data_IF_146388521077
#
_entry.id   IF_146388521077
#
_cell.length_a   1.000
_cell.length_b   1.000
_cell.length_c   1.000
_cell.angle_alpha   90.00
_cell.angle_beta   90.00
_cell.angle_gamma   90.00
#
_symmetry.space_group_name_H-M   'P 1'
#
loop_
_entity.id
_entity.type
_entity.pdbx_description
1 polymer ?
#
# COMPACT_ATOMS: atom_id res chain seq x y z
N UNK A 1 15.40 11.39 -9.19
CA UNK A 1 15.96 11.23 -8.13
C UNK A 1 15.88 10.24 -7.45
N UNK A 2 16.23 9.16 -6.81
CA UNK A 2 15.41 8.17 -5.84
C UNK A 2 15.72 8.45 -4.37
N UNK A 3 14.43 9.47 -3.85
CA UNK A 3 14.23 9.42 -2.87
C UNK A 3 14.04 8.09 -1.55
N UNK A 4 15.16 7.97 -0.87
CA UNK A 4 15.35 6.46 -0.51
C UNK A 4 13.82 6.78 0.45
N UNK A 5 13.42 6.07 0.86
CA UNK A 5 11.65 5.59 1.24
C UNK A 5 12.15 5.95 2.95
N UNK A 6 11.83 7.07 3.51
CA UNK A 6 11.85 7.38 5.24
C UNK A 6 10.50 6.53 5.11
N UNK A 7 10.82 5.43 5.22
CA UNK A 7 9.85 4.71 6.09
C UNK A 7 9.71 4.71 7.67
N UNK A 8 10.23 5.10 8.17
CA UNK A 8 10.56 4.72 9.58
C UNK A 8 9.43 5.10 10.96
N UNK A 9 8.59 6.34 10.04
CA UNK A 9 7.09 6.14 10.69
C UNK A 9 6.64 5.69 10.43
N UNK A 10 5.86 4.39 10.85
CA UNK A 10 5.38 3.13 10.32
C UNK A 10 5.71 1.83 9.46
N UNK A 11 7.01 1.86 9.42
CA UNK A 11 7.78 0.43 8.74
C UNK A 11 7.13 -0.83 9.88
N UNK A 12 7.10 -0.65 10.89
CA UNK A 12 6.34 -1.62 11.72
C UNK A 12 5.18 -1.63 11.30
N UNK A 13 4.36 -0.59 11.06
CA UNK A 13 2.34 -1.18 11.05
C UNK A 13 2.27 -1.47 9.40
N UNK A 14 3.44 -1.03 8.59
CA UNK A 14 2.98 -1.78 7.54
C UNK A 14 3.58 -3.20 7.01
N UNK A 15 4.66 -3.21 7.79
CA UNK A 15 4.97 -4.64 7.58
C UNK A 15 3.51 -5.62 8.44
N UNK A 16 3.37 -5.06 9.14
CA UNK A 16 2.28 -5.82 9.81
C UNK A 16 1.45 -6.49 9.16
N UNK A 17 1.14 -5.06 8.26
CA UNK A 17 -0.19 -5.09 7.63
C UNK A 17 -0.16 -6.09 6.26
N UNK A 18 1.35 -5.84 5.80
CA UNK A 18 1.83 -6.64 5.16
C UNK A 18 1.55 -8.38 4.90
N UNK A 19 2.37 -8.47 6.21
CA UNK A 19 1.91 -9.70 6.92
C UNK A 19 0.12 -10.75 7.02
N UNK A 20 -0.11 -9.71 7.23
CA UNK A 20 -1.83 -10.34 7.26
C UNK A 20 -1.76 -10.35 5.96
N UNK A 21 -2.20 -9.83 5.10
CA UNK A 21 -2.62 -9.82 3.53
C UNK A 21 -1.76 -10.97 2.98
N UNK A 22 -0.55 -10.99 3.07
CA UNK A 22 -0.16 -12.16 2.93
C UNK A 22 -0.53 -13.89 3.18
N UNK A 23 -0.69 -13.52 4.22
CA UNK A 23 -1.68 -14.93 4.75
C UNK A 23 -3.33 -14.90 4.23
N UNK A 24 -3.55 -14.09 4.13
CA UNK A 24 -4.50 -13.81 2.97
C UNK A 24 -4.55 -14.37 1.94
N UNK A 25 -3.81 -13.79 0.98
CA UNK A 25 -3.24 -15.05 -0.21
C UNK A 25 -2.51 -16.03 -0.14
N UNK A 26 -2.11 -16.55 0.83
CA UNK A 26 -1.49 -18.06 1.42
C UNK A 26 -2.96 -19.00 1.09
N UNK A 27 -4.34 -17.89 1.88
CA UNK A 27 -5.29 -19.05 2.13
C UNK A 27 -6.03 -19.23 0.77
N UNK A 28 -6.02 -18.05 -0.43
CA UNK A 28 -6.49 -18.18 -1.58
C UNK A 28 -5.85 -19.09 -2.39
N UNK A 29 -4.91 -19.23 -2.01
CA UNK A 29 -3.44 -20.21 -3.19
C UNK A 29 -4.20 -21.46 -2.93
N UNK A 30 -4.65 -21.84 -1.21
CA UNK A 30 -4.76 -22.84 -0.69
C UNK A 30 -6.35 -23.45 -1.13
N UNK A 31 -6.81 -22.49 -1.19
CA UNK A 31 -8.57 -22.63 -1.80
C UNK A 31 -8.76 -23.17 -2.92
N UNK A 32 -7.84 -22.81 -4.50
CA UNK A 32 -7.64 -22.74 -5.72
C UNK A 32 -6.97 -24.51 -5.55
N UNK A 33 -5.61 -24.48 -4.86
CA UNK A 33 -5.38 -25.93 -4.73
C UNK A 33 -6.78 -26.99 -4.39
N UNK A 34 -7.26 -26.70 -3.68
CA UNK A 34 -8.40 -27.50 -3.03
C UNK A 34 -9.80 -27.72 -3.72
N UNK A 35 -9.78 -26.99 -4.68
CA UNK A 35 -11.24 -26.96 -5.62
C UNK A 35 -12.27 -26.11 -4.99
N UNK A 36 -11.60 -24.82 -3.84
CA UNK A 36 -12.88 -24.71 -3.23
C UNK A 36 -14.16 -23.89 -4.29
N UNK A 37 -14.97 -23.41 -3.87
CA UNK A 37 -16.21 -22.96 -4.33
C UNK A 37 -15.63 -21.24 -4.99
N UNK A 38 -15.68 -21.17 -6.58
CA UNK A 38 -15.41 -19.77 -7.53
C UNK A 38 -15.72 -18.49 -6.44
N UNK A 39 -16.96 -18.52 -5.84
CA UNK A 39 -17.52 -17.13 -5.04
C UNK A 39 -16.58 -16.82 -4.01
N UNK A 40 -16.54 -17.71 -3.27
CA UNK A 40 -15.85 -17.70 -1.83
C UNK A 40 -14.11 -17.73 -2.39
N UNK A 41 -13.81 -18.00 -3.44
CA UNK A 41 -11.96 -17.06 -3.96
C UNK A 41 -12.11 -16.19 -3.88
N UNK A 42 -13.28 -15.37 -4.94
CA UNK A 42 -13.25 -14.44 -5.29
C UNK A 42 -13.74 -13.03 -4.05
N UNK A 43 -14.36 -13.71 -3.15
CA UNK A 43 -14.83 -13.00 -2.18
C UNK A 43 -12.99 -12.44 -1.42
N UNK A 44 -12.96 -13.54 -1.18
CA UNK A 44 -10.97 -13.72 -0.53
C UNK A 44 -9.90 -12.48 -1.37
N UNK A 45 -10.31 -12.80 -2.65
CA UNK A 45 -9.43 -11.89 -3.21
C UNK A 45 -9.77 -10.93 -3.12
N UNK A 46 -11.34 -9.85 -2.96
CA UNK A 46 -11.53 -8.70 -2.70
C UNK A 46 -10.88 -8.15 -1.14
N UNK A 47 -11.23 -9.74 -0.40
CA UNK A 47 -10.54 -9.12 0.88
C UNK A 47 -9.21 -8.61 1.39
N UNK A 48 -8.11 -9.55 0.25
CA UNK A 48 -6.79 -9.17 -0.10
C UNK A 48 -6.41 -7.82 -0.62
N UNK A 49 -7.76 -7.48 -1.70
CA UNK A 49 -7.31 -6.41 -2.39
C UNK A 49 -8.01 -4.59 -1.56
N UNK A 50 -8.62 -5.25 -0.54
CA UNK A 50 -8.75 -3.85 0.65
C UNK A 50 -7.98 -3.96 1.80
N UNK A 51 -7.20 -5.30 1.81
CA UNK A 51 -5.83 -5.10 2.96
C UNK A 51 -5.05 -4.04 2.25
N UNK A 52 -4.76 -4.61 0.90
CA UNK A 52 -3.52 -3.74 0.40
C UNK A 52 -3.66 -2.16 0.00
N UNK A 53 -5.08 -2.04 -0.05
CA UNK A 53 -5.33 -0.71 -0.17
C UNK A 53 -5.33 0.23 1.20
N UNK A 54 -5.43 -0.35 2.10
CA UNK A 54 -5.21 0.34 3.67
C UNK A 54 -3.93 0.31 4.11
N UNK A 55 -3.00 -0.66 3.19
CA UNK A 55 -1.45 -0.55 3.30
C UNK A 55 -0.97 0.73 2.29
N UNK A 56 -1.54 0.80 1.17
CA UNK A 56 -1.21 1.89 0.47
C UNK A 56 -1.78 3.55 1.35
N UNK A 57 -2.42 3.34 1.66
CA UNK A 57 -3.03 4.66 2.78
C UNK A 57 -2.33 4.77 3.73
N UNK A 58 -1.54 3.80 4.34
CA UNK A 58 -0.44 4.28 5.14
C UNK A 58 0.46 4.63 5.00
N UNK A 59 0.84 3.80 4.03
CA UNK A 59 2.05 4.82 3.28
C UNK A 59 2.24 6.10 2.81
N UNK A 60 1.39 5.96 1.86
CA UNK A 60 0.87 7.72 1.28
C UNK A 60 1.10 8.79 2.73
N UNK A 61 -0.01 8.36 3.68
CA UNK A 61 0.54 9.28 5.07
C UNK A 61 1.75 9.20 5.28
N UNK A 62 2.61 8.53 5.38
CA UNK A 62 3.68 8.64 6.14
C UNK A 62 4.75 9.46 5.25
N UNK A 63 4.75 9.28 3.46
CA UNK A 63 4.92 9.53 2.48
C UNK A 63 4.97 11.31 2.94
N UNK A 64 3.43 11.79 2.77
CA UNK A 64 3.16 13.09 2.86
C UNK A 64 3.46 14.00 3.78
N UNK A 65 3.34 13.02 5.32
CA UNK A 65 4.31 13.30 6.34
C UNK A 65 5.71 13.80 6.47
N UNK A 66 6.56 13.40 5.54
CA UNK A 66 8.04 13.63 5.59
C UNK A 66 8.25 13.88 4.20
N UNK A 67 8.29 12.98 3.29
CA UNK A 67 9.30 13.47 2.13
C UNK A 67 8.19 14.56 1.50
N UNK A 68 7.04 14.71 1.17
CA UNK A 68 6.38 15.90 0.92
C UNK A 68 6.34 17.54 1.82
N UNK A 69 6.39 16.90 3.14
CA UNK A 69 6.38 17.78 3.85
C UNK A 69 7.77 18.88 4.01
N UNK A 70 8.57 17.93 4.00
CA UNK A 70 10.92 18.77 3.95
C UNK A 70 10.59 19.04 2.08
N UNK A 71 10.04 18.44 1.28
CA UNK A 71 10.09 19.27 -0.24
C UNK A 71 9.49 20.33 -0.30
N UNK A 72 8.11 20.83 0.02
CA UNK A 72 7.60 21.93 0.58
C UNK A 72 8.02 23.21 1.29
N UNK A 73 9.25 22.37 2.14
CA UNK A 73 10.01 23.56 3.07
C UNK A 73 11.26 24.07 2.37
N UNK A 74 11.70 23.08 1.44
CA UNK A 74 13.08 23.51 0.76
C UNK A 74 12.42 23.46 -0.68
N UNK A 75 11.53 24.42 -0.68
CA UNK A 75 10.72 24.90 -2.18
C UNK A 75 10.35 24.46 -3.28
N UNK A 76 10.66 22.78 -3.26
CA UNK A 76 10.16 21.89 -4.25
C UNK A 76 8.53 21.09 -4.10
N UNK A 77 7.62 22.25 -3.71
CA UNK A 77 6.14 22.03 -3.56
C UNK A 77 5.38 21.44 -4.79
N UNK A 78 5.95 22.10 -5.89
CA UNK A 78 5.26 21.32 -7.50
C UNK A 78 5.80 20.10 -7.32
N UNK A 79 7.13 19.78 -7.60
CA UNK A 79 6.93 18.66 -8.22
C UNK A 79 6.69 17.06 -7.02
N UNK A 80 7.01 18.05 -6.05
CA UNK A 80 6.17 16.78 -4.88
C UNK A 80 4.96 16.79 -4.99
N UNK A 81 4.15 17.58 -5.31
CA UNK A 81 2.50 17.25 -5.89
C UNK A 81 2.70 16.51 -7.21
N UNK A 82 3.02 16.92 -7.84
CA UNK A 82 2.86 16.51 -9.35
C UNK A 82 3.09 14.28 -9.17
N UNK A 83 4.13 14.29 -7.86
CA UNK A 83 4.55 12.83 -7.85
C UNK A 83 3.48 12.41 -7.08
N UNK A 84 2.77 12.87 -6.18
CA UNK A 84 1.27 12.52 -5.27
C UNK A 84 0.19 12.05 -6.06
N UNK A 85 -0.01 13.15 -7.12
CA UNK A 85 -1.03 12.70 -8.09
C UNK A 85 -1.01 12.10 -9.13
N UNK A 86 0.11 11.69 -9.48
CA UNK A 86 0.49 10.54 -10.67
C UNK A 86 0.14 9.26 -9.76
N UNK A 87 0.31 9.01 -8.56
CA UNK A 87 0.20 7.54 -8.06
C UNK A 87 -1.72 7.55 -7.56
N UNK A 88 -2.06 8.41 -7.49
CA UNK A 88 -3.83 8.68 -7.24
C UNK A 88 -4.52 8.27 -8.50
N UNK A 89 -3.62 9.03 -10.06
CA UNK A 89 -4.09 8.54 -11.16
C UNK A 89 -4.65 7.47 -11.92
N UNK A 90 -3.66 7.05 -11.09
CA UNK A 90 -3.12 4.96 -11.74
C UNK A 90 -4.41 4.84 -11.72
N UNK A 91 -5.42 4.16 -12.58
CA UNK A 91 -5.89 3.15 -12.03
C UNK A 91 -5.81 1.83 -12.02
#
# INVERSE_FOLDING_TARGET
MTHKTDMSNGKKQILHRLQIARGHLDKIISMVDGDAYCIDVVHQSIAVQAALKKVDEVILESHLNTCVAASIKSGNSKEAIEEVMSVLQKK
#
